data_IF_245060653161
#
_entry.id   IF_245060653161
#
_cell.length_a   1.000
_cell.length_b   1.000
_cell.length_c   1.000
_cell.angle_alpha   90.00
_cell.angle_beta   90.00
_cell.angle_gamma   90.00
#
_symmetry.space_group_name_H-M   'P 1'
#
loop_
_entity.id
_entity.type
_entity.pdbx_description
1 polymer ?
#
# COMPACT_ATOMS: atom_id res chain seq x y z
N UNK A 1 -0.85 22.28 -3.90
CA UNK A 1 -0.07 21.49 -5.14
C UNK A 1 -1.52 21.91 -5.70
N UNK A 2 -1.74 21.94 -7.01
CA UNK A 2 -2.35 22.02 -8.19
C UNK A 2 -2.67 20.18 -8.02
N UNK A 3 -4.28 20.23 -7.86
CA UNK A 3 -5.06 18.47 -8.24
C UNK A 3 -4.76 18.16 -9.96
N UNK A 4 -4.49 17.31 -9.82
CA UNK A 4 -4.57 16.81 -11.66
C UNK A 4 -5.59 15.60 -12.07
N UNK A 5 -6.15 15.93 -12.88
CA UNK A 5 -7.97 15.28 -12.88
C UNK A 5 -7.60 14.00 -13.85
N UNK A 6 -7.81 13.09 -13.09
CA UNK A 6 -7.20 11.61 -13.69
C UNK A 6 -8.62 10.62 -13.75
N UNK A 7 -9.40 10.20 -14.56
CA UNK A 7 -10.78 9.83 -14.85
C UNK A 7 -11.63 10.43 -13.99
N UNK A 8 -11.72 11.20 -14.31
CA UNK A 8 -13.09 12.24 -13.67
C UNK A 8 -13.29 12.94 -12.47
N UNK A 9 -12.10 12.04 -11.67
CA UNK A 9 -11.61 13.11 -10.15
C UNK A 9 -10.07 13.69 -10.25
N UNK A 10 -10.38 14.74 -8.96
CA UNK A 10 -9.05 15.26 -8.92
C UNK A 10 -7.71 14.50 -7.77
N UNK A 11 -7.13 14.21 -8.55
CA UNK A 11 -5.89 13.78 -7.66
C UNK A 11 -4.84 14.72 -7.15
N UNK A 12 -4.12 14.25 -6.15
CA UNK A 12 -3.07 15.00 -5.49
C UNK A 12 -2.03 14.16 -5.44
N UNK A 13 -1.22 14.87 -6.88
CA UNK A 13 -0.02 14.24 -7.26
C UNK A 13 1.62 14.66 -6.87
N UNK A 14 2.55 13.74 -6.66
CA UNK A 14 3.76 14.57 -5.94
C UNK A 14 4.94 13.69 -6.57
N UNK A 15 5.75 14.39 -7.37
CA UNK A 15 6.93 13.57 -8.48
C UNK A 15 8.17 14.07 -7.90
N UNK A 16 9.21 13.85 -7.41
CA UNK A 16 10.63 13.62 -7.17
C UNK A 16 11.17 12.77 -7.88
N UNK A 17 12.53 13.25 -7.99
CA UNK A 17 14.01 12.83 -8.81
C UNK A 17 13.79 12.51 -9.99
N UNK A 18 14.15 11.91 -11.28
CA UNK A 18 14.68 11.58 -12.68
C UNK A 18 14.85 10.34 -12.85
N UNK A 19 14.77 9.74 -14.08
CA UNK A 19 15.03 8.45 -14.62
C UNK A 19 14.03 7.53 -14.60
N UNK A 20 13.89 6.14 -14.54
CA UNK A 20 13.15 5.53 -14.67
C UNK A 20 11.80 6.00 -13.53
N UNK A 21 10.14 5.46 -13.97
CA UNK A 21 9.22 5.90 -13.26
C UNK A 21 9.16 4.40 -12.26
N UNK A 22 9.14 5.08 -11.04
CA UNK A 22 8.50 4.48 -10.05
C UNK A 22 7.21 5.05 -9.24
N UNK A 23 6.35 4.34 -9.02
CA UNK A 23 5.09 4.91 -8.82
C UNK A 23 5.32 3.87 -7.06
N UNK A 24 4.36 4.65 -6.34
CA UNK A 24 4.73 4.50 -4.55
C UNK A 24 2.85 4.54 -4.26
N UNK A 25 2.46 3.46 -4.11
CA UNK A 25 1.02 3.44 -3.18
C UNK A 25 0.50 2.99 -1.77
N UNK A 26 0.00 3.89 -1.31
CA UNK A 26 0.23 4.16 0.37
C UNK A 26 -0.70 3.18 0.99
N UNK A 27 -0.60 3.44 2.06
CA UNK A 27 -2.31 2.18 3.02
C UNK A 27 -3.74 2.54 3.33
N UNK A 28 -4.08 2.46 3.65
CA UNK A 28 -5.53 2.40 3.66
C UNK A 28 -5.70 3.24 4.93
N UNK A 29 -6.34 4.27 5.00
CA UNK A 29 -6.05 5.83 5.55
C UNK A 29 -5.12 6.57 5.53
N UNK A 30 -4.31 6.47 5.14
CA UNK A 30 -3.16 7.21 5.18
C UNK A 30 -2.74 8.04 3.75
N UNK A 31 -1.66 9.03 3.60
CA UNK A 31 -1.43 9.71 2.56
C UNK A 31 -0.28 9.65 1.65
N UNK A 32 0.03 10.39 0.78
CA UNK A 32 1.61 10.31 -0.11
C UNK A 32 2.45 10.66 0.87
N UNK A 33 2.11 11.65 2.14
CA UNK A 33 3.30 11.89 2.95
C UNK A 33 4.03 10.67 3.69
N UNK A 34 3.30 9.66 3.99
CA UNK A 34 3.52 8.84 4.81
C UNK A 34 4.85 7.72 3.97
N UNK A 35 4.58 8.15 2.56
CA UNK A 35 5.72 7.35 1.36
C UNK A 35 6.85 8.62 1.47
N UNK A 36 6.93 9.11 2.08
CA UNK A 36 8.51 9.96 2.33
C UNK A 36 9.28 9.69 2.45
N UNK A 37 9.53 8.62 3.53
CA UNK A 37 10.65 7.66 4.13
C UNK A 37 11.10 6.87 3.28
N UNK A 38 10.50 6.13 2.13
CA UNK A 38 11.27 5.51 0.82
C UNK A 38 11.00 6.45 -0.65
N UNK A 39 9.92 7.34 -0.88
CA UNK A 39 10.24 8.14 -1.86
C UNK A 39 11.42 9.06 -2.13
N UNK A 40 12.02 9.50 -1.18
CA UNK A 40 12.79 10.76 -1.10
C UNK A 40 14.32 9.77 -1.12
N UNK A 41 14.56 8.83 -0.25
CA UNK A 41 15.54 8.19 -0.90
C UNK A 41 15.97 7.29 -2.06
N UNK A 42 14.74 6.82 -2.75
CA UNK A 42 14.43 6.52 -3.98
C UNK A 42 14.62 7.55 -5.09
N UNK A 43 14.50 8.34 -4.87
CA UNK A 43 14.17 9.95 -5.38
C UNK A 43 15.55 10.21 -6.59
N UNK A 44 16.45 9.46 -5.58
CA UNK A 44 18.29 9.93 -6.29
C UNK A 44 18.55 8.73 -7.59
N UNK A 45 17.42 7.85 -8.17
CA UNK A 45 17.88 6.87 -8.78
C UNK A 45 16.38 6.91 -9.95
N UNK A 46 15.42 7.25 -9.00
CA UNK A 46 14.28 7.08 -10.03
C UNK A 46 13.12 8.40 -9.99
N UNK A 47 12.48 8.60 -11.22
CA UNK A 47 11.72 9.47 -11.38
C UNK A 47 10.33 8.81 -9.94
N UNK A 48 10.38 8.92 -8.68
CA UNK A 48 9.37 8.85 -7.88
C UNK A 48 8.09 9.48 -7.83
N UNK A 49 6.76 8.73 -8.01
CA UNK A 49 5.55 9.38 -8.27
C UNK A 49 4.96 9.06 -7.20
N UNK A 50 4.47 9.88 -6.36
CA UNK A 50 3.08 9.47 -5.00
C UNK A 50 2.49 10.26 -5.41
N UNK A 51 0.96 9.40 -4.76
CA UNK A 51 -0.18 10.62 -4.79
C UNK A 51 -1.17 10.02 -3.27
N UNK A 52 -1.77 10.76 -3.29
CA UNK A 52 -3.08 10.71 -2.52
C UNK A 52 -4.20 9.82 -3.00
N UNK A 53 -4.19 8.38 -3.05
CA UNK A 53 -5.25 7.75 -3.88
C UNK A 53 -6.78 8.06 -3.30
N UNK A 54 -7.64 8.13 -4.62
CA UNK A 54 -8.75 8.51 -4.55
C UNK A 54 -9.91 7.58 -3.05
N UNK A 55 -9.90 9.12 -2.51
CA UNK A 55 -11.11 8.83 -1.12
C UNK A 55 -9.85 8.93 0.12
N UNK A 56 -8.51 9.55 -0.26
CA UNK A 56 -7.93 9.79 0.90
C UNK A 56 -7.43 10.88 0.18
N UNK A 57 -6.26 11.77 1.66
CA UNK A 57 -5.12 13.20 1.71
C UNK A 57 -6.28 13.93 1.06
N UNK A 58 -5.30 14.65 0.19
CA UNK A 58 -5.85 15.76 -0.70
C UNK A 58 -6.54 15.42 -1.95
N UNK A 59 -6.80 14.29 -1.84
CA UNK A 59 -7.24 13.66 -3.45
C UNK A 59 -8.94 14.07 -3.28
N UNK A 60 -9.63 13.38 -4.15
CA UNK A 60 -11.06 14.03 -4.51
C UNK A 60 -11.56 12.35 -3.61
N UNK A 61 -12.67 12.62 -2.29
CA UNK A 61 -12.86 11.84 -1.60
C UNK A 61 -14.88 11.37 -1.90
N UNK A 62 -15.13 10.97 -3.22
CA UNK A 62 -16.43 10.35 -3.77
C UNK A 62 -17.04 9.25 -2.48
N UNK A 63 -18.34 9.14 -2.57
CA UNK A 63 -18.90 8.40 -1.44
C UNK A 63 -18.83 7.10 -1.43
N UNK A 64 -18.31 6.80 -2.91
CA UNK A 64 -18.69 5.44 -2.88
C UNK A 64 -17.39 5.17 -4.41
N UNK A 65 -16.88 4.43 -4.23
CA UNK A 65 -15.89 3.68 -5.51
C UNK A 65 -15.05 2.27 -5.12
N UNK A 66 -14.72 1.34 -5.97
CA UNK A 66 -14.26 0.06 -5.99
C UNK A 66 -12.87 -0.05 -5.90
N UNK A 67 -11.62 -1.67 -5.69
CA UNK A 67 -10.92 -1.44 -5.80
C UNK A 67 -10.37 -1.10 -7.48
N UNK A 68 -11.56 -1.54 -8.55
CA UNK A 68 -11.25 -1.84 -10.05
C UNK A 68 -11.00 0.24 -10.04
N UNK A 69 -11.66 0.82 -9.31
CA UNK A 69 -11.58 2.58 -9.86
C UNK A 69 -9.80 2.96 -9.74
N UNK A 70 -9.30 2.45 -8.46
CA UNK A 70 -8.30 2.41 -7.93
C UNK A 70 -6.98 1.79 -9.00
N UNK A 71 -7.47 0.70 -9.06
CA UNK A 71 -6.88 0.38 -10.22
C UNK A 71 -6.52 1.01 -11.57
N UNK A 72 -7.61 1.56 -11.93
CA UNK A 72 -8.15 2.76 -13.11
C UNK A 72 -7.23 4.11 -12.96
N UNK A 73 -7.17 4.55 -11.90
CA UNK A 73 -6.47 5.25 -11.21
C UNK A 73 -5.11 5.71 -11.66
N UNK A 74 -4.08 4.27 -11.44
CA UNK A 74 -2.95 4.32 -11.24
C UNK A 74 -2.88 4.28 -12.58
N UNK A 75 -3.66 3.26 -13.43
CA UNK A 75 -2.93 3.28 -15.26
C UNK A 75 -3.28 4.38 -15.76
N UNK A 76 -4.71 5.58 -15.42
CA UNK A 76 -4.99 6.71 -15.65
C UNK A 76 -3.42 7.81 -15.46
N UNK A 77 -3.04 7.77 -14.41
CA UNK A 77 -1.72 8.23 -14.00
C UNK A 77 -0.33 7.94 -15.00
N UNK A 78 -0.35 6.80 -15.23
CA UNK A 78 0.83 6.45 -16.26
C UNK A 78 0.36 6.37 -17.15
N UNK A 79 -0.57 7.05 -17.69
CA UNK A 79 -1.08 7.76 -19.53
C UNK A 79 -1.05 9.50 -19.51
N UNK A 80 -1.92 9.47 -18.29
CA UNK A 80 -1.65 11.44 -18.11
C UNK A 80 -0.20 11.77 -18.54
N UNK A 81 0.72 11.07 -18.02
CA UNK A 81 2.68 11.45 -17.72
C UNK A 81 3.19 10.91 -19.10
N UNK A 82 2.37 10.13 -19.52
CA UNK A 82 3.18 9.00 -21.10
C UNK A 82 3.96 8.36 -20.40
N UNK A 83 3.76 7.37 -19.19
CA UNK A 83 4.33 6.33 -18.56
C UNK A 83 4.00 4.75 -19.35
N UNK A 84 5.22 4.59 -20.24
CA UNK A 84 4.75 2.80 -21.30
C UNK A 84 4.53 1.80 -19.95
N UNK A 85 5.89 2.02 -18.83
CA UNK A 85 6.07 1.21 -18.24
C UNK A 85 7.26 1.69 -17.14
N UNK A 86 6.45 1.26 -15.96
CA UNK A 86 7.19 1.74 -14.77
C UNK A 86 7.38 0.42 -13.77
N UNK A 87 7.94 1.17 -12.78
CA UNK A 87 8.16 0.05 -11.02
C UNK A 87 6.79 0.37 -10.14
N UNK A 88 6.64 -0.49 -9.47
CA UNK A 88 5.45 0.03 -8.81
C UNK A 88 5.84 -1.20 -7.54
N UNK A 89 5.20 -0.13 -6.39
CA UNK A 89 5.46 -0.05 -5.36
C UNK A 89 4.40 0.26 -4.41
N UNK A 90 3.71 -1.11 -3.75
CA UNK A 90 2.42 -0.79 -2.88
C UNK A 90 2.58 -1.10 -1.59
N UNK A 91 1.85 -0.47 -0.55
CA UNK A 91 2.00 -0.91 1.02
C UNK A 91 0.68 -1.23 1.40
N UNK A 92 0.52 -2.41 2.27
CA UNK A 92 -1.01 -2.64 2.38
C UNK A 92 -1.74 -2.52 1.66
N UNK A 93 -3.02 -1.89 1.74
CA UNK A 93 -4.12 -1.66 0.63
C UNK A 93 -3.55 -1.44 -0.39
N UNK A 94 -2.67 -0.28 -0.43
CA UNK A 94 -1.46 0.18 -1.55
C UNK A 94 -1.09 -1.17 -2.34
N UNK A 95 -0.88 -2.50 -1.61
CA UNK A 95 -0.43 -3.56 -2.18
C UNK A 95 -1.37 -4.49 -3.09
N UNK A 96 -2.60 -4.19 -2.48
CA UNK A 96 -3.35 -4.72 -3.33
C UNK A 96 -4.04 -4.22 -4.81
N UNK A 97 -4.10 -3.08 -4.70
CA UNK A 97 -3.67 -2.06 -5.85
C UNK A 97 -2.88 -2.54 -6.69
N UNK A 98 -1.87 -2.93 -6.69
CA UNK A 98 -0.30 -2.67 -7.11
C UNK A 98 -1.04 -4.25 -7.46
N UNK A 99 -0.88 -5.05 -7.19
CA UNK A 99 -1.58 -6.53 -7.86
C UNK A 99 -2.53 -6.40 -8.86
N UNK A 100 -3.52 -5.71 -8.72
CA UNK A 100 -4.89 -5.72 -9.82
C UNK A 100 -3.88 -4.56 -10.73
N UNK A 101 -3.19 -3.68 -11.08
CA UNK A 101 -2.68 -3.16 -11.87
C UNK A 101 -1.60 -3.84 -12.75
N UNK A 102 -0.62 -4.53 -12.11
CA UNK A 102 0.07 -5.83 -12.56
C UNK A 102 -0.87 -6.97 -13.21
N UNK A 103 -1.93 -7.12 -12.98
CA UNK A 103 -3.19 -8.47 -13.27
C UNK A 103 -3.27 -7.80 -14.91
N UNK A 104 -3.81 -6.14 -14.86
CA UNK A 104 -4.55 -5.45 -15.37
C UNK A 104 -4.17 -5.26 -16.55
N UNK A 105 -2.30 -4.74 -16.66
CA UNK A 105 -1.52 -4.59 -17.65
C UNK A 105 0.20 -5.05 -17.24
N UNK A 106 -0.06 -6.34 -17.43
CA UNK A 106 1.39 -7.10 -17.12
C UNK A 106 2.30 -6.30 -18.10
N UNK A 107 2.12 -5.66 -19.01
CA UNK A 107 3.11 -5.91 -20.19
C UNK A 107 3.76 -4.32 -19.56
N UNK A 108 3.03 -3.62 -18.59
CA UNK A 108 3.09 -2.24 -18.29
C UNK A 108 3.85 -2.40 -16.75
N UNK A 109 4.30 -3.61 -16.15
CA UNK A 109 5.14 -3.20 -14.79
C UNK A 109 6.04 -4.11 -15.28
N UNK A 110 7.67 -3.63 -15.13
CA UNK A 110 8.52 -4.24 -15.13
C UNK A 110 8.65 -4.81 -13.94
N UNK A 111 8.77 -4.01 -12.75
CA UNK A 111 9.06 -4.54 -11.18
C UNK A 111 8.15 -3.91 -10.30
N UNK A 112 7.83 -5.30 -9.37
CA UNK A 112 6.75 -5.06 -8.84
C UNK A 112 6.82 -5.23 -6.92
N UNK A 113 7.16 -4.27 -6.18
CA UNK A 113 7.03 -4.55 -4.89
C UNK A 113 5.74 -4.75 -3.98
N UNK A 114 5.46 -5.71 -3.31
CA UNK A 114 4.26 -5.52 -2.60
C UNK A 114 4.82 -5.34 -1.11
N UNK A 115 4.62 -4.89 -0.66
CA UNK A 115 5.02 -4.93 1.37
C UNK A 115 3.39 -4.98 1.94
N UNK A 116 3.33 -5.86 2.93
CA UNK A 116 2.46 -6.49 3.77
C UNK A 116 0.88 -6.97 2.95
N UNK A 117 1.27 -7.61 2.00
CA UNK A 117 0.30 -8.01 1.11
C UNK A 117 -0.54 -9.27 1.88
N UNK A 118 -1.92 -9.13 0.73
CA UNK A 118 -2.78 -10.26 0.94
C UNK A 118 -3.29 -10.52 -0.47
N UNK A 119 -3.50 -11.17 -0.80
CA UNK A 119 -3.96 -11.95 -2.37
C UNK A 119 -5.19 -12.05 -2.50
N UNK A 120 -6.44 -11.36 -1.47
CA UNK A 120 -8.15 -11.57 -1.92
C UNK A 120 -8.24 -10.89 -0.65
N UNK A 121 -9.64 -10.36 -0.86
CA UNK A 121 -10.37 -9.34 0.10
C UNK A 121 -12.04 -9.91 0.65
N UNK A 122 -11.98 -11.05 0.46
CA UNK A 122 -13.46 -12.14 1.13
C UNK A 122 -13.51 -11.65 2.72
N UNK A 123 -12.44 -11.48 3.34
CA UNK A 123 -12.87 -10.83 4.59
C UNK A 123 -11.74 -9.95 5.05
N UNK A 124 -12.48 -8.93 5.86
CA UNK A 124 -11.68 -7.66 6.36
C UNK A 124 -10.46 -7.74 7.12
N UNK A 125 -9.38 -7.42 7.46
CA UNK A 125 -8.50 -8.15 8.26
C UNK A 125 -8.75 -6.65 9.73
N UNK A 126 -9.30 -5.81 8.86
CA UNK A 126 -9.57 -4.44 9.97
C UNK A 126 -10.39 -4.89 10.94
N UNK A 127 -11.46 -5.41 9.87
CA UNK A 127 -12.89 -5.25 10.93
C UNK A 127 -12.62 -6.65 11.21
N UNK A 128 -12.04 -8.01 10.93
CA UNK A 128 -11.61 -8.93 12.44
C UNK A 128 -10.72 -8.22 13.31
N UNK A 129 -10.07 -7.56 13.36
CA UNK A 129 -9.56 -6.81 14.45
C UNK A 129 -10.00 -6.24 15.58
N UNK A 130 -10.98 -5.63 15.13
CA UNK A 130 -11.54 -4.65 15.72
C UNK A 130 -12.96 -5.25 16.47
N UNK A 131 -13.48 -6.52 15.88
CA UNK A 131 -13.74 -7.37 16.40
C UNK A 131 -13.32 -8.37 17.67
N UNK A 132 -12.42 -8.51 17.51
CA UNK A 132 -11.14 -9.13 18.16
C UNK A 132 -11.24 -8.58 19.75
N UNK A 133 -11.00 -7.30 19.65
CA UNK A 133 -10.93 -6.58 20.67
C UNK A 133 -11.88 -5.50 21.01
N UNK A 134 -13.41 -5.87 20.40
CA UNK A 134 -14.28 -5.00 20.67
C UNK A 134 -14.18 -4.09 22.07
N UNK A 135 -14.22 -4.68 23.12
CA UNK A 135 -14.13 -4.28 25.13
C UNK A 135 -13.21 -3.39 24.67
N UNK A 136 -11.56 -4.06 24.65
CA UNK A 136 -10.93 -2.68 24.29
C UNK A 136 -11.25 -1.16 23.61
N UNK A 137 -11.97 -1.19 22.78
CA UNK A 137 -11.88 0.06 22.17
C UNK A 137 -13.58 0.45 21.53
N UNK A 138 -14.17 -0.50 22.85
CA UNK A 138 -15.58 0.07 23.66
C UNK A 138 -15.52 1.79 23.77
N UNK A 139 -16.43 2.54 23.35
CA UNK A 139 -16.48 4.11 23.48
C UNK A 139 -15.42 5.06 23.29
N UNK A 140 -14.65 4.26 22.27
CA UNK A 140 -13.37 5.35 22.12
C UNK A 140 -13.56 5.83 20.16
N UNK A 141 -13.62 7.10 20.00
CA UNK A 141 -13.16 7.49 19.31
C UNK A 141 -12.78 6.76 17.73
N UNK A 142 -12.43 7.10 16.44
CA UNK A 142 -11.37 6.13 15.78
C UNK A 142 -9.81 6.70 15.82
N UNK A 143 -9.41 7.79 15.73
CA UNK A 143 -8.10 7.78 16.70
C UNK A 143 -7.65 6.91 18.13
N UNK A 144 -8.58 7.43 19.00
CA UNK A 144 -8.22 6.36 20.01
C UNK A 144 -8.13 4.91 19.77
N UNK A 145 -9.03 4.52 18.91
CA UNK A 145 -9.06 2.73 18.68
C UNK A 145 -8.26 2.52 18.43
N UNK A 146 -7.19 3.53 16.83
CA UNK A 146 -6.07 2.96 16.16
C UNK A 146 -5.20 3.13 17.06
N UNK A 147 -4.89 3.80 18.51
CA UNK A 147 -3.69 4.21 18.79
C UNK A 147 -4.00 2.60 19.88
N UNK A 148 -5.49 2.15 20.80
CA UNK A 148 -5.50 1.29 21.60
C UNK A 148 -4.66 0.25 20.78
N UNK A 149 -5.17 0.16 19.31
CA UNK A 149 -4.73 -1.63 18.46
C UNK A 149 -3.37 -1.50 17.94
N UNK A 150 -2.53 -0.43 17.94
CA UNK A 150 -1.31 -0.39 18.03
C UNK A 150 -0.36 -1.55 18.17
N UNK A 151 -0.45 -1.45 19.48
CA UNK A 151 0.63 -2.96 20.31
C UNK A 151 0.19 -4.39 19.43
N UNK A 152 -0.84 -4.56 18.60
CA UNK A 152 -1.63 -5.31 17.62
C UNK A 152 -0.52 -5.49 15.88
N UNK A 153 -0.46 -4.08 16.03
CA UNK A 153 -0.29 -4.02 14.41
C UNK A 153 1.29 -4.24 14.70
N UNK A 154 2.18 -3.62 15.38
CA UNK A 154 3.63 -3.31 14.79
C UNK A 154 4.02 -4.20 16.15
N UNK A 155 5.24 -4.54 15.88
CA UNK A 155 6.54 -5.12 16.51
C UNK A 155 6.95 -4.57 18.12
N UNK A 156 7.36 -3.32 17.30
CA UNK A 156 7.87 -2.60 18.52
C UNK A 156 7.30 -1.10 18.68
N UNK A 157 6.60 -1.02 19.27
CA UNK A 157 5.37 0.05 19.66
C UNK A 157 6.05 1.65 19.70
N UNK A 158 7.61 1.63 20.80
CA UNK A 158 8.74 2.20 20.73
C UNK A 158 9.00 3.52 19.50
N UNK A 159 9.25 2.63 18.50
CA UNK A 159 9.80 2.82 17.51
C UNK A 159 8.42 3.81 16.71
N UNK A 160 7.19 3.21 16.82
CA UNK A 160 6.40 4.15 16.56
C UNK A 160 5.56 5.40 17.47
N UNK A 161 5.83 4.87 18.22
CA UNK A 161 5.80 6.42 19.13
C UNK A 161 6.35 7.70 18.06
N UNK A 162 7.59 7.50 17.46
CA UNK A 162 8.01 8.34 16.74
C UNK A 162 7.46 8.67 15.37
N UNK A 163 6.27 7.86 14.84
CA UNK A 163 5.59 7.93 13.54
C UNK A 163 4.31 7.49 14.12
N UNK A 164 3.65 8.70 15.39
CA UNK A 164 2.21 8.06 15.40
C UNK A 164 1.51 8.96 14.37
N UNK A 165 2.11 10.27 13.98
CA UNK A 165 1.83 10.68 12.73
C UNK A 165 1.40 9.60 11.24
N UNK A 166 1.72 8.97 11.28
CA UNK A 166 1.39 8.03 10.28
C UNK A 166 -0.03 7.25 10.06
N UNK A 167 0.12 7.27 11.47
CA UNK A 167 -1.74 6.12 12.12
C UNK A 167 -2.75 7.57 12.41
N UNK A 168 -2.39 8.88 12.06
CA UNK A 168 -3.36 9.67 12.05
C UNK A 168 -3.87 9.69 10.51
N UNK A 169 -5.32 9.79 10.34
CA UNK A 169 -6.20 10.21 9.00
C UNK A 169 -7.05 11.10 9.50
N UNK A 170 -7.31 12.31 8.19
CA UNK A 170 -8.07 13.10 8.01
C UNK A 170 -9.32 12.68 7.52
N UNK A 171 -9.91 11.24 7.69
CA UNK A 171 -10.86 10.62 6.93
C UNK A 171 -12.14 11.09 7.97
N UNK A 172 -12.88 11.38 7.89
CA UNK A 172 -14.61 11.04 8.60
C UNK A 172 -14.91 9.66 8.67
N UNK A 173 -15.24 8.80 9.41
CA UNK A 173 -15.90 6.97 9.67
C UNK A 173 -16.41 6.76 8.24
N UNK A 174 -17.26 7.62 7.75
CA UNK A 174 -18.19 7.46 6.77
C UNK A 174 -17.28 7.09 5.33
N UNK A 175 -15.70 8.37 5.04
CA UNK A 175 -14.84 7.94 4.64
C UNK A 175 -14.08 6.87 4.61
N UNK A 176 -14.03 6.57 6.06
CA UNK A 176 -12.79 5.27 6.17
C UNK A 176 -13.77 4.35 5.54
N UNK A 177 -15.14 3.90 6.27
CA UNK A 177 -16.11 3.01 5.72
C UNK A 177 -16.17 2.73 4.35
N UNK A 178 -16.24 4.25 3.45
CA UNK A 178 -16.24 4.24 2.03
C UNK A 178 -14.58 3.15 1.14
N UNK A 179 -13.56 3.29 2.14
CA UNK A 179 -12.32 3.05 1.87
C UNK A 179 -12.36 1.72 1.89
N UNK A 180 -12.68 1.36 3.03
CA UNK A 180 -12.73 -0.24 3.35
C UNK A 180 -13.27 -1.24 2.84
N UNK A 181 -14.72 -0.76 2.21
CA UNK A 181 -15.47 -1.43 1.40
C UNK A 181 -15.27 -1.50 -0.04
N UNK A 182 -14.44 -0.46 -0.80
CA UNK A 182 -13.75 -1.09 -1.48
C UNK A 182 -12.70 -2.01 -1.54
N UNK A 183 -12.27 -2.04 -0.74
CA UNK A 183 -11.06 -3.89 -0.20
C UNK A 183 -12.06 -4.82 -0.18
N UNK A 184 -13.32 -5.32 -0.56
CA UNK A 184 -14.10 -6.32 0.10
C UNK A 184 -14.12 -7.08 -1.42
N UNK A 185 -14.26 -8.11 -0.93
CA UNK A 185 -14.88 -8.75 -2.34
C UNK A 185 -13.95 -9.11 -3.19
N UNK A 186 -12.66 -8.85 -3.38
CA UNK A 186 -11.74 -9.13 -4.51
C UNK A 186 -11.00 -10.58 -4.13
N UNK A 187 -10.34 -10.92 -5.48
CA UNK A 187 -9.78 -12.63 -5.38
C UNK A 187 -8.96 -12.77 -6.52
N UNK A 188 -7.57 -12.32 -6.45
CA UNK A 188 -6.47 -12.34 -7.07
C UNK A 188 -6.29 -13.60 -7.90
N UNK A 189 -5.97 -14.83 -6.72
CA UNK A 189 -5.27 -16.14 -6.77
C UNK A 189 -4.97 -16.63 -7.83
N UNK A 190 -6.28 -16.67 -8.68
CA UNK A 190 -6.90 -16.97 -10.19
C UNK A 190 -5.47 -16.54 -10.91
N UNK A 191 -5.26 -14.97 -10.79
CA UNK A 191 -4.88 -13.97 -11.64
C UNK A 191 -3.55 -13.32 -11.27
N UNK A 192 -2.89 -14.18 -10.21
CA UNK A 192 -1.55 -13.97 -9.91
C UNK A 192 -0.29 -14.35 -10.70
N UNK A 193 -0.88 -15.69 -11.47
CA UNK A 193 0.24 -16.17 -12.44
C UNK A 193 0.09 -15.59 -13.62
N UNK A 194 -0.49 -14.68 -13.41
CA UNK A 194 -0.64 -13.77 -15.30
C UNK A 194 0.79 -12.42 -15.06
N UNK A 195 0.96 -12.08 -13.79
CA UNK A 195 2.20 -11.02 -13.18
C UNK A 195 3.34 -11.59 -14.05
N UNK A 196 3.93 -11.14 -14.81
CA UNK A 196 4.98 -11.02 -15.60
C UNK A 196 6.40 -10.44 -15.12
N UNK A 197 5.70 -9.36 -14.13
CA UNK A 197 7.03 -8.34 -13.82
C UNK A 197 7.84 -9.25 -12.39
N UNK A 198 8.64 -8.82 -12.22
CA UNK A 198 9.84 -9.53 -11.64
C UNK A 198 9.28 -8.56 -10.14
N UNK A 199 8.99 -9.58 -9.30
CA UNK A 199 8.59 -9.36 -8.16
C UNK A 199 8.75 -9.76 -6.27
N UNK A 200 8.75 -8.53 -5.74
CA UNK A 200 9.63 -8.83 -4.39
C UNK A 200 8.02 -8.63 -3.35
N UNK A 201 7.82 -9.64 -2.53
CA UNK A 201 6.96 -9.51 -1.71
C UNK A 201 7.72 -9.83 -0.26
N UNK A 202 7.40 -8.60 0.38
CA UNK A 202 8.00 -8.23 1.92
C UNK A 202 6.20 -8.62 2.98
N UNK A 203 6.79 -8.94 4.00
CA UNK A 203 6.00 -9.07 5.14
C UNK A 203 6.82 -9.28 6.44
N UNK A 204 6.19 -8.50 7.63
CA UNK A 204 6.33 -8.26 8.61
C UNK A 204 6.25 -9.76 9.20
N UNK A 205 7.46 -10.09 10.10
CA UNK A 205 7.01 -11.33 11.14
C UNK A 205 5.72 -11.61 12.06
N UNK A 206 5.46 -10.47 12.30
CA UNK A 206 4.82 -10.34 13.42
C UNK A 206 3.76 -9.24 13.21
N UNK A 207 3.24 -8.94 11.82
CA UNK A 207 1.67 -8.74 11.75
C UNK A 207 1.07 -9.69 11.46
N UNK A 208 -0.41 -9.27 12.18
CA UNK A 208 -1.45 -10.15 12.39
C UNK A 208 -2.59 -9.30 11.71
N UNK A 209 -2.41 -8.86 11.36
CA UNK A 209 -3.54 -7.92 9.40
C UNK A 209 -3.15 -8.88 8.33
N UNK A 210 -2.03 -8.79 7.63
CA UNK A 210 -1.77 -9.45 6.60
C UNK A 210 -0.06 -10.47 7.27
N UNK A 211 -1.05 -11.96 7.99
CA UNK A 211 0.16 -13.05 8.38
C UNK A 211 1.04 -13.17 7.37
N UNK A 212 2.34 -12.96 7.57
CA UNK A 212 3.84 -13.84 6.54
C UNK A 212 2.85 -14.78 5.84
N UNK A 213 2.17 -15.75 6.02
CA UNK A 213 1.44 -16.97 5.05
C UNK A 213 1.01 -16.08 4.20
N UNK A 214 0.42 -14.90 4.03
CA UNK A 214 -0.56 -14.54 2.92
C UNK A 214 0.50 -14.00 1.76
N UNK A 215 1.97 -13.39 2.44
CA UNK A 215 2.81 -12.60 1.43
C UNK A 215 3.25 -14.20 0.20
N UNK A 216 3.88 -15.09 1.64
CA UNK A 216 4.04 -16.32 1.29
C UNK A 216 3.05 -16.99 -0.03
N UNK A 217 2.02 -16.82 0.09
CA UNK A 217 1.33 -17.98 -1.01
C UNK A 217 1.13 -16.83 -2.11
N UNK A 218 1.33 -15.66 -2.51
CA UNK A 218 1.24 -14.69 -3.34
C UNK A 218 2.73 -14.57 -4.29
N UNK A 219 4.00 -15.16 -3.29
CA UNK A 219 4.74 -15.14 -3.79
C UNK A 219 5.22 -16.49 -4.88
N UNK A 220 4.47 -17.70 -3.61
CA UNK A 220 4.40 -18.96 -4.27
C UNK A 220 3.09 -18.86 -6.11
N UNK A 221 2.55 -17.87 -6.06
CA UNK A 221 1.42 -17.66 -7.21
C UNK A 221 2.59 -17.05 -8.14
N UNK A 222 3.02 -15.91 -7.87
CA UNK A 222 4.08 -15.55 -8.85
C UNK A 222 4.90 -15.89 -9.62
N UNK A 223 5.14 -16.34 -11.11
CA UNK A 223 6.07 -16.68 -11.56
C UNK A 223 7.41 -16.14 -10.94
N UNK A 224 7.64 -14.98 -11.27
CA UNK A 224 8.71 -14.67 -11.08
C UNK A 224 9.19 -13.25 -9.45
N UNK A 225 8.76 -14.63 -8.42
CA UNK A 225 8.88 -13.77 -7.30
C UNK A 225 9.74 -14.09 -6.22
N UNK A 226 10.53 -13.35 -5.31
CA UNK A 226 10.76 -13.48 -4.08
C UNK A 226 10.15 -13.21 -2.96
N UNK A 227 10.19 -13.95 -1.88
CA UNK A 227 9.72 -13.44 -0.89
C UNK A 227 10.71 -12.90 0.72
N UNK A 228 10.46 -11.91 1.30
CA UNK A 228 11.25 -11.43 2.05
C UNK A 228 10.52 -11.29 3.13
N UNK A 229 11.24 -11.59 4.51
CA UNK A 229 10.19 -11.48 6.29
C UNK A 229 11.23 -10.56 6.79
N UNK A 230 10.84 -9.56 7.05
CA UNK A 230 10.83 -8.32 7.90
C UNK A 230 10.83 -9.34 9.57
N UNK A 231 12.08 -9.28 10.16
CA UNK A 231 12.15 -10.54 11.53
C UNK A 231 11.93 -9.60 12.37
N UNK A 232 11.77 -8.01 12.40
CA UNK A 232 11.35 -7.32 13.92
C UNK A 232 10.33 -6.56 13.35
N UNK A 233 9.11 -6.76 12.70
CA UNK A 233 8.63 -6.06 12.30
C UNK A 233 6.54 -6.45 12.04
N UNK A 234 6.05 -5.62 12.52
CA UNK A 234 4.64 -6.14 12.47
C UNK A 234 4.28 -5.47 11.19
N UNK A 235 2.85 -4.77 10.33
CA UNK A 235 2.26 -4.42 9.52
C UNK A 235 2.73 -3.11 9.18
N UNK A 236 4.12 -2.35 10.35
CA UNK A 236 4.52 -1.38 9.25
C UNK A 236 6.19 -1.47 9.22
N UNK A 237 6.99 -2.37 8.42
CA UNK A 237 7.99 -2.47 8.13
C UNK A 237 9.26 -0.87 7.52
N UNK A 238 8.02 -0.74 6.70
CA UNK A 238 8.82 0.56 6.50
C UNK A 238 9.40 1.90 7.25
N UNK A 239 8.43 1.57 8.51
CA UNK A 239 9.08 2.32 9.69
C UNK A 239 9.90 1.39 11.24
N UNK A 240 9.46 0.23 11.34
CA UNK A 240 9.58 -0.75 11.94
C UNK A 240 11.27 -0.95 11.73
N UNK A 241 12.01 -1.49 10.86
CA UNK A 241 13.00 -2.13 9.62
C UNK A 241 13.16 -0.98 8.95
N UNK A 242 13.37 0.31 8.66
CA UNK A 242 13.61 1.11 7.25
C UNK A 242 15.11 1.32 6.82
N UNK A 243 16.39 0.94 7.52
CA UNK A 243 16.96 0.47 7.06
C UNK A 243 17.59 -0.29 6.36
N UNK A 244 16.80 -1.52 6.62
CA UNK A 244 16.91 -3.17 6.04
C UNK A 244 15.59 -2.75 4.90
N UNK A 245 14.51 -2.42 5.42
CA UNK A 245 13.57 -2.03 4.25
C UNK A 245 14.12 -1.33 2.98
N UNK A 246 14.85 -0.38 2.78
CA UNK A 246 15.31 0.61 1.48
C UNK A 246 16.89 -0.17 0.84
N UNK A 247 17.45 -0.67 2.04
CA UNK A 247 18.59 -1.59 0.97
C UNK A 247 17.69 -2.71 0.83
N UNK A 248 16.62 -3.30 1.21
CA UNK A 248 15.76 -4.52 0.15
C UNK A 248 15.77 -4.31 -1.23
N UNK A 249 14.73 -3.11 -0.97
CA UNK A 249 14.20 -2.20 -2.35
C UNK A 249 14.97 -1.56 -3.60
N UNK A 250 15.89 -1.02 -2.79
CA UNK A 250 17.00 -0.43 -4.11
C UNK A 250 17.79 -1.98 -4.55
N UNK A 251 18.50 -2.79 -3.56
CA UNK A 251 18.80 -4.01 -4.23
C UNK A 251 17.63 -4.83 -5.08
N UNK A 252 17.20 -4.65 -5.10
CA UNK A 252 15.79 -5.26 -6.41
C UNK A 252 15.36 -4.26 -7.70
N UNK A 253 15.10 -3.50 -6.68
CA UNK A 253 15.04 -2.21 -7.97
C UNK A 253 16.33 -1.84 -9.03
N UNK A 254 17.53 -1.85 -8.71
CA UNK A 254 18.99 -1.97 -8.97
C UNK A 254 19.47 -2.82 -10.36
N UNK A 255 19.29 -3.95 -9.50
CA UNK A 255 19.88 -5.23 -10.23
C UNK A 255 18.74 -5.43 -11.67
#
# INVERSE_FOLDING_TARGET
>A
MASTKINGIDLNIKIKGNGKPLLLIHVLGGNQEQLDIVATPLSKHFKTITFDIRGHGQSEKPAEYTLQDHINDVLGIMDFYNIEKTYLLGVSMGSYIAQGVAIAAPERIEKLILTVPKSNGLTSSVQMLFEEHAEEIKGKNFHETILTLLKYLVYNTEIMQHHLDVFETDLTPEQFAAANKALTNFDFRKDLPNITAATLVISGKYDCLNPPKDGQEIAKLIPNATFAEMQFSGHAPIYEETERYLQLVEDFLLK
#
